data_IF_992923314331
#
_entry.id   IF_992923314331
#
_cell.length_a   1.000
_cell.length_b   1.000
_cell.length_c   1.000
_cell.angle_alpha   90.00
_cell.angle_beta   90.00
_cell.angle_gamma   90.00
#
_symmetry.space_group_name_H-M   'P 1'
#
loop_
_entity.id
_entity.type
_entity.pdbx_description
1 polymer ?
#
# COMPACT_ATOMS: atom_id res chain seq x y z
N UNK A 1 82.72 -4.42 -45.64
CA UNK A 1 81.73 -5.44 -44.86
C UNK A 1 82.11 -4.53 -43.52
N UNK A 2 80.64 -3.57 -43.33
CA UNK A 2 80.07 -3.85 -42.14
C UNK A 2 78.48 -4.07 -41.89
N UNK A 3 78.27 -4.84 -40.96
CA UNK A 3 77.16 -5.41 -41.26
C UNK A 3 76.32 -4.57 -40.06
N UNK A 4 74.98 -4.32 -40.33
CA UNK A 4 74.07 -3.34 -38.94
C UNK A 4 73.29 -4.36 -38.29
N UNK A 5 73.63 -4.12 -36.75
CA UNK A 5 72.64 -4.80 -35.99
C UNK A 5 71.79 -3.60 -35.23
N UNK A 6 70.69 -3.67 -34.81
CA UNK A 6 69.53 -3.34 -34.19
C UNK A 6 69.59 -3.63 -33.25
N UNK A 7 68.86 -3.38 -31.85
CA UNK A 7 68.40 -4.18 -30.74
C UNK A 7 66.74 -4.12 -30.98
N UNK A 8 66.37 -5.06 -30.93
CA UNK A 8 64.93 -5.70 -30.29
C UNK A 8 64.12 -5.70 -28.68
N UNK A 9 63.87 -4.35 -28.74
CA UNK A 9 63.26 -3.99 -27.35
C UNK A 9 61.86 -4.93 -27.55
N UNK A 10 61.55 -6.02 -26.98
CA UNK A 10 60.47 -6.60 -26.51
C UNK A 10 59.47 -5.91 -25.12
N UNK A 11 58.58 -5.33 -25.60
CA UNK A 11 57.65 -4.32 -24.38
C UNK A 11 56.55 -5.89 -24.04
N UNK A 12 57.26 -6.09 -22.71
CA UNK A 12 56.32 -6.98 -21.72
C UNK A 12 54.81 -5.67 -21.24
N UNK A 13 53.90 -6.15 -22.11
CA UNK A 13 52.54 -5.44 -21.77
C UNK A 13 52.13 -6.51 -20.07
N UNK A 14 52.44 -5.98 -19.14
CA UNK A 14 51.91 -6.73 -18.53
C UNK A 14 50.19 -6.27 -18.24
N UNK A 15 49.62 -7.52 -18.60
CA UNK A 15 48.04 -7.36 -18.38
C UNK A 15 47.31 -7.33 -17.01
N UNK A 16 47.34 -6.30 -16.15
CA UNK A 16 46.90 -6.88 -15.03
C UNK A 16 45.04 -7.17 -15.23
N UNK A 17 44.71 -8.41 -14.82
CA UNK A 17 43.26 -8.65 -14.61
C UNK A 17 42.54 -7.31 -14.04
N UNK A 18 41.81 -6.70 -14.42
CA UNK A 18 40.56 -5.22 -13.92
C UNK A 18 39.58 -6.96 -13.37
N UNK A 19 39.29 -7.32 -12.12
CA UNK A 19 38.69 -8.38 -11.52
C UNK A 19 37.80 -7.23 -11.09
N UNK A 20 36.60 -6.80 -12.24
CA UNK A 20 35.29 -6.31 -11.85
C UNK A 20 34.95 -7.15 -10.58
N UNK A 21 34.92 -6.42 -9.39
CA UNK A 21 34.22 -6.98 -8.29
C UNK A 21 32.46 -6.60 -8.81
N UNK A 22 32.00 -7.43 -9.20
CA UNK A 22 30.56 -7.59 -9.40
C UNK A 22 30.19 -6.89 -7.87
N UNK A 23 29.15 -5.93 -7.48
CA UNK A 23 29.04 -5.04 -6.93
C UNK A 23 27.57 -6.37 -6.26
N UNK A 24 27.92 -7.21 -5.05
CA UNK A 24 27.12 -8.07 -4.76
C UNK A 24 26.30 -7.39 -4.02
N UNK A 25 24.56 -7.60 -4.94
CA UNK A 25 23.82 -7.10 -4.20
C UNK A 25 23.07 -7.52 -3.15
N UNK A 26 23.41 -7.10 -1.88
CA UNK A 26 22.99 -7.29 -0.61
C UNK A 26 21.65 -7.86 -0.72
N UNK A 27 21.32 -9.34 -0.66
CA UNK A 27 20.22 -9.72 -0.93
C UNK A 27 19.35 -10.05 -0.05
N UNK A 28 19.91 -9.45 1.35
CA UNK A 28 18.95 -9.89 2.45
C UNK A 28 18.03 -8.66 2.80
N UNK A 29 16.61 -9.47 3.51
CA UNK A 29 15.65 -8.98 3.96
C UNK A 29 15.58 -8.45 5.25
N UNK A 30 14.73 -7.37 5.53
CA UNK A 30 14.55 -6.86 6.97
C UNK A 30 13.60 -7.72 7.40
N UNK A 31 13.46 -7.68 8.67
CA UNK A 31 13.10 -8.36 9.61
C UNK A 31 11.06 -7.94 9.35
N UNK A 32 9.90 -8.36 9.55
CA UNK A 32 8.72 -7.44 10.30
C UNK A 32 8.32 -7.45 11.90
N UNK A 33 9.22 -7.16 12.11
CA UNK A 33 9.08 -7.16 14.38
C UNK A 33 7.79 -6.63 14.28
N UNK A 34 7.09 -5.71 13.28
CA UNK A 34 5.75 -5.88 13.67
C UNK A 34 4.76 -5.22 12.89
N UNK A 35 3.40 -5.98 12.90
CA UNK A 35 2.29 -6.05 11.51
C UNK A 35 1.00 -5.06 12.96
N UNK A 36 0.75 -3.80 12.73
CA UNK A 36 -0.44 -4.00 13.17
C UNK A 36 -1.77 -3.08 11.91
N UNK A 37 -3.07 -3.52 12.55
CA UNK A 37 -3.93 -2.51 11.24
C UNK A 37 -4.52 -1.63 12.20
N UNK A 38 -4.75 -0.18 11.84
CA UNK A 38 -5.72 0.79 12.68
C UNK A 38 -6.87 0.94 11.94
N UNK A 39 -7.54 0.95 12.57
CA UNK A 39 -9.34 0.48 11.90
C UNK A 39 -10.44 2.11 12.65
N UNK A 40 -10.68 2.82 11.13
CA UNK A 40 -10.92 4.37 11.89
C UNK A 40 -12.26 4.49 10.85
N UNK A 41 -13.30 4.58 11.66
CA UNK A 41 -14.81 4.99 10.75
C UNK A 41 -14.55 6.33 10.94
N UNK A 42 -14.98 6.81 9.66
CA UNK A 42 -15.18 8.41 9.48
C UNK A 42 -16.42 8.56 8.63
N UNK A 43 -17.16 9.76 8.92
CA UNK A 43 -18.64 10.20 8.24
C UNK A 43 -17.90 11.30 7.53
N UNK A 44 -18.66 11.30 5.93
CA UNK A 44 -18.27 12.34 5.28
C UNK A 44 -19.67 12.35 4.36
N UNK A 45 -19.83 13.39 3.38
CA UNK A 45 -20.99 13.26 2.35
C UNK A 45 -20.18 12.38 1.09
N UNK A 46 -21.30 12.16 0.25
CA UNK A 46 -20.96 11.47 -0.59
C UNK A 46 -20.02 12.03 -1.87
N UNK A 47 -19.05 11.71 -2.16
CA UNK A 47 -17.75 12.37 -3.54
C UNK A 47 -18.51 11.37 -4.37
N UNK A 48 -19.23 10.45 -4.32
CA UNK A 48 -19.47 9.66 -5.72
C UNK A 48 -20.58 10.30 -6.59
N UNK A 49 -20.68 10.93 -7.60
CA UNK A 49 -21.28 11.12 -8.25
C UNK A 49 -22.79 11.35 -8.10
N UNK A 50 -22.98 9.99 -8.57
CA UNK A 50 -24.51 9.01 -8.99
C UNK A 50 -25.00 9.19 -7.53
N UNK A 51 -24.39 8.74 -6.67
CA UNK A 51 -24.93 9.43 -5.08
C UNK A 51 -24.96 11.06 -4.53
N UNK A 52 -24.17 11.21 -4.84
CA UNK A 52 -24.74 12.88 -4.88
C UNK A 52 -25.68 13.29 -5.26
N UNK A 53 -26.42 12.92 -6.50
CA UNK A 53 -27.14 12.87 -7.36
C UNK A 53 -28.51 12.81 -6.96
N UNK A 54 -28.16 11.38 -6.24
CA UNK A 54 -29.72 10.52 -5.45
C UNK A 54 -29.66 11.86 -4.67
N UNK A 55 -28.66 11.97 -3.85
CA UNK A 55 -29.08 12.73 -2.13
C UNK A 55 -29.82 14.27 -2.78
N UNK A 56 -29.49 14.29 -3.48
CA UNK A 56 -29.57 15.62 -4.11
C UNK A 56 -31.46 16.07 -4.33
N UNK A 57 -31.66 14.66 -5.30
CA UNK A 57 -32.78 14.71 -6.00
C UNK A 57 -34.08 14.00 -5.12
N UNK A 58 -33.85 12.86 -4.55
CA UNK A 58 -34.47 12.10 -3.75
C UNK A 58 -34.30 11.75 -2.20
N UNK A 59 -33.12 12.58 -1.45
CA UNK A 59 -33.08 12.85 -0.34
C UNK A 59 -34.25 13.22 0.67
N UNK A 60 -34.98 13.06 1.87
CA UNK A 60 -35.39 13.89 2.48
C UNK A 60 -34.92 13.66 4.11
N UNK A 61 -33.98 15.18 4.73
CA UNK A 61 -34.18 16.34 3.24
C UNK A 61 -33.18 16.09 2.45
N UNK A 62 -33.60 17.04 1.50
CA UNK A 62 -32.91 16.95 0.11
C UNK A 62 -31.42 17.83 -0.05
N UNK A 63 -30.24 17.02 -0.68
CA UNK A 63 -29.25 17.90 -0.71
C UNK A 63 -27.62 16.93 -0.24
N UNK A 64 -26.90 16.63 -0.84
CA UNK A 64 -25.75 15.87 0.07
C UNK A 64 -25.36 15.77 1.60
N UNK A 65 -25.24 17.28 1.62
CA UNK A 65 -24.65 17.42 2.85
C UNK A 65 -25.25 17.11 4.14
N UNK A 66 -26.52 16.94 4.05
CA UNK A 66 -27.65 16.27 5.34
C UNK A 66 -27.19 14.81 5.17
N UNK A 67 -26.42 14.42 3.84
CA UNK A 67 -26.03 12.77 4.49
C UNK A 67 -24.71 12.75 4.54
N UNK A 68 -24.51 11.63 5.64
CA UNK A 68 -23.28 10.98 5.93
C UNK A 68 -23.16 9.70 5.55
N UNK A 69 -22.13 9.30 4.27
CA UNK A 69 -21.52 7.84 3.72
C UNK A 69 -20.41 7.51 4.92
N UNK A 70 -20.86 6.79 5.62
CA UNK A 70 -19.74 6.15 6.68
C UNK A 70 -18.57 5.30 5.35
N UNK A 71 -17.52 5.76 5.83
CA UNK A 71 -15.70 5.31 5.12
C UNK A 71 -15.35 4.67 6.18
N UNK A 72 -15.22 3.21 6.19
CA UNK A 72 -14.21 2.35 6.95
C UNK A 72 -12.56 2.41 6.37
N UNK A 73 -11.23 2.85 7.34
CA UNK A 73 -10.31 3.41 6.84
C UNK A 73 -9.43 2.22 7.58
N UNK A 74 -8.50 1.61 6.73
CA UNK A 74 -7.55 0.62 7.37
C UNK A 74 -6.24 1.30 6.96
N UNK A 75 -5.79 1.42 8.10
CA UNK A 75 -4.26 1.84 8.08
C UNK A 75 -3.34 0.39 8.66
N UNK A 76 -2.91 -0.40 7.87
CA UNK A 76 -1.53 -1.09 7.51
C UNK A 76 -0.26 -0.30 7.98
N UNK A 77 -0.26 -0.73 9.42
CA UNK A 77 0.95 -0.07 9.93
C UNK A 77 2.71 -1.37 10.16
N UNK A 78 3.31 -1.34 9.59
CA UNK A 78 4.21 -1.94 9.25
C UNK A 78 5.78 -1.47 9.71
N UNK A 79 6.19 -2.34 10.94
CA UNK A 79 7.54 -1.39 11.46
C UNK A 79 8.59 -3.06 10.83
N UNK A 80 9.87 -2.60 10.35
CA UNK A 80 10.75 -2.96 9.54
C UNK A 80 11.70 -3.02 10.54
N UNK A 81 13.07 -4.24 10.63
CA UNK A 81 13.68 -4.35 11.69
C UNK A 81 14.88 -4.50 10.53
N UNK A 82 16.23 -4.17 10.99
CA UNK A 82 17.51 -4.73 10.61
C UNK A 82 18.19 -5.45 11.69
N UNK A 83 18.18 -6.93 11.20
CA UNK A 83 18.75 -7.72 12.07
C UNK A 83 21.15 -7.47 11.88
N UNK A 84 20.92 -7.15 10.75
CA UNK A 84 22.77 -7.63 10.32
C UNK A 84 23.28 -5.87 11.04
N UNK A 85 24.35 -6.37 10.85
CA UNK A 85 25.42 -5.27 11.41
C UNK A 85 25.75 -4.45 9.71
N UNK A 86 25.60 -4.08 8.61
CA UNK A 86 25.30 -3.56 7.62
C UNK A 86 24.02 -2.94 7.38
N UNK A 87 24.14 -1.92 6.96
CA UNK A 87 23.19 -0.79 6.33
C UNK A 87 22.72 -1.96 5.29
N UNK A 88 21.16 -2.10 5.37
CA UNK A 88 20.17 -2.55 4.29
C UNK A 88 18.98 -1.38 3.17
N UNK A 89 19.61 -1.97 2.08
CA UNK A 89 19.20 -1.15 1.30
C UNK A 89 17.58 -1.37 -0.14
N UNK A 90 16.67 -1.13 0.57
CA UNK A 90 15.59 -2.17 0.02
C UNK A 90 14.71 -0.72 -1.59
N UNK A 91 15.19 -1.45 -2.66
CA UNK A 91 14.16 -0.11 -3.38
C UNK A 91 13.41 -0.12 -3.67
N UNK A 92 12.07 -1.07 -3.21
CA UNK A 92 10.43 -0.38 -3.03
C UNK A 92 10.52 -1.96 -2.32
N UNK A 93 9.15 -1.82 -1.68
CA UNK A 93 8.85 -3.26 -1.00
C UNK A 93 7.66 -3.13 -1.16
N UNK A 94 6.78 -4.08 -0.84
CA UNK A 94 5.43 -4.65 -0.85
C UNK A 94 5.16 -5.24 0.42
N UNK A 95 4.69 -4.99 1.38
CA UNK A 95 3.85 -5.66 2.69
C UNK A 95 2.32 -6.40 2.15
N UNK A 96 1.87 -7.28 2.29
CA UNK A 96 0.83 -7.72 1.76
C UNK A 96 -0.32 -9.30 3.42
N UNK A 97 -0.91 -8.29 4.24
CA UNK A 97 -1.70 -8.89 4.56
C UNK A 97 -3.14 -9.92 3.81
N UNK A 98 -2.84 -10.94 3.93
CA UNK A 98 -3.68 -12.09 3.42
C UNK A 98 -4.60 -12.19 4.50
N UNK A 99 -5.63 -12.40 4.07
CA UNK A 99 -7.05 -12.93 5.00
C UNK A 99 -6.92 -11.88 6.37
N UNK A 100 -7.13 -10.92 6.13
CA UNK A 100 -7.26 -10.06 7.83
C UNK A 100 -8.90 -10.79 8.22
N UNK A 101 -8.55 -11.26 9.46
CA UNK A 101 -9.92 -11.87 10.35
C UNK A 101 -11.01 -10.29 10.70
N UNK A 102 -11.37 -9.39 9.35
CA UNK A 102 -12.16 -8.29 9.46
C UNK A 102 -13.54 -8.70 9.13
N UNK A 103 -14.43 -8.39 9.90
CA UNK A 103 -16.28 -8.00 9.91
C UNK A 103 -16.99 -7.58 10.36
N UNK A 104 -18.28 -6.92 10.20
CA UNK A 104 -18.93 -5.60 10.18
C UNK A 104 -20.08 -6.34 9.99
N UNK A 105 -21.46 -5.49 11.14
CA UNK A 105 -22.62 -5.60 11.20
C UNK A 105 -22.66 -4.24 11.51
N UNK A 106 -23.93 -3.71 10.85
CA UNK A 106 -24.25 -2.08 11.64
C UNK A 106 -25.69 -2.60 11.82
N UNK A 107 -26.54 -1.75 12.86
CA UNK A 107 -27.86 -1.73 13.02
C UNK A 107 -27.74 -0.04 12.87
N UNK A 108 -29.27 -0.17 12.67
CA UNK A 108 -29.83 1.79 12.52
C UNK A 108 -30.83 1.41 13.18
N UNK A 109 -31.14 2.21 14.23
CA UNK A 109 -32.38 2.15 15.37
C UNK A 109 -32.86 0.44 15.41
N UNK A 110 -31.91 -0.38 15.75
CA UNK A 110 -32.02 -1.51 16.31
C UNK A 110 -32.01 -2.62 15.09
N UNK A 111 -32.57 -2.23 13.78
CA UNK A 111 -32.09 -2.61 12.37
C UNK A 111 -31.50 -3.05 11.81
N UNK A 112 -30.91 -4.38 10.90
CA UNK A 112 -29.38 -4.39 10.76
C UNK A 112 -30.01 -3.30 9.34
N UNK A 113 -28.55 -2.82 8.70
CA UNK A 113 -28.64 -1.93 7.77
C UNK A 113 -28.61 -3.11 6.04
N UNK A 114 -28.52 -4.46 6.49
CA UNK A 114 -28.51 -5.46 5.10
C UNK A 114 -29.07 -6.57 5.96
N UNK A 115 -30.33 -7.33 5.01
CA UNK A 115 -31.31 -7.55 5.43
C UNK A 115 -30.78 -9.15 6.03
N UNK A 116 -29.85 -9.62 4.95
CA UNK A 116 -29.71 -10.82 4.80
C UNK A 116 -28.81 -10.77 6.55
N UNK A 117 -28.55 -10.12 7.42
CA UNK A 117 -27.93 -10.44 8.79
C UNK A 117 -29.38 -10.45 9.94
N UNK A 118 -30.71 -10.51 9.25
CA UNK A 118 -31.62 -10.38 10.60
C UNK A 118 -31.83 -12.29 10.58
N UNK A 119 -31.43 -13.44 9.26
CA UNK A 119 -31.43 -14.14 9.49
C UNK A 119 -30.08 -14.87 9.98
N UNK A 120 -28.68 -14.06 11.00
CA UNK A 120 -27.84 -14.69 11.11
C UNK A 120 -26.80 -15.05 10.45
N UNK A 121 -27.27 -14.18 8.65
CA UNK A 121 -25.74 -14.03 8.13
C UNK A 121 -24.64 -13.59 8.10
N UNK A 122 -23.29 -14.23 6.79
CA UNK A 122 -22.22 -14.00 7.97
C UNK A 122 -21.66 -12.36 8.26
N UNK A 123 -20.71 -12.40 8.82
CA UNK A 123 -20.37 -10.88 9.11
C UNK A 123 -19.52 -10.56 7.16
N UNK A 124 -19.79 -9.02 6.44
CA UNK A 124 -19.66 -9.34 5.26
C UNK A 124 -17.79 -8.33 5.50
N UNK A 125 -17.46 -8.77 4.39
CA UNK A 125 -16.40 -7.83 4.13
C UNK A 125 -16.63 -6.21 3.88
N UNK A 126 -15.61 -5.55 3.41
CA UNK A 126 -15.94 -4.13 3.75
C UNK A 126 -15.81 -3.30 2.35
N UNK A 127 -15.83 -3.88 1.46
CA UNK A 127 -16.29 -3.24 -0.58
C UNK A 127 -18.43 -3.85 -0.08
N UNK A 128 -18.65 -5.04 0.48
CA UNK A 128 -19.83 -4.98 0.63
C UNK A 128 -20.66 -3.99 1.21
N UNK A 129 -20.28 -3.13 2.00
CA UNK A 129 -20.99 -1.77 2.89
C UNK A 129 -21.07 -1.14 1.77
N UNK A 130 -19.98 -0.91 0.96
CA UNK A 130 -20.07 0.61 -0.10
C UNK A 130 -20.86 -0.11 -1.06
N UNK A 131 -21.10 -1.62 -2.03
CA UNK A 131 -21.22 -1.95 -2.84
C UNK A 131 -22.23 -3.34 -2.54
N UNK A 132 -23.59 -3.73 -3.13
CA UNK A 132 -24.00 -4.18 -2.63
C UNK A 132 -24.20 -5.81 -3.30
N UNK A 133 -23.35 -5.76 -4.27
CA UNK A 133 -22.32 -7.11 -5.04
C UNK A 133 -21.31 -7.30 -4.43
N UNK A 134 -20.36 -6.91 -3.64
CA UNK A 134 -18.36 -6.95 -3.26
C UNK A 134 -18.64 -7.59 -2.46
N UNK A 135 -19.22 -8.70 -2.57
CA UNK A 135 -18.95 -10.28 -1.77
C UNK A 135 -18.51 -11.03 -2.49
N UNK A 136 -17.39 -11.42 -2.38
CA UNK A 136 -16.64 -12.79 -3.47
C UNK A 136 -16.36 -13.56 -1.87
N UNK A 137 -17.20 -14.99 -1.36
CA UNK A 137 -16.40 -15.82 -0.22
C UNK A 137 -15.49 -16.38 -1.06
N UNK A 138 -15.27 -16.82 -2.33
CA UNK A 138 -14.05 -17.30 -2.48
C UNK A 138 -12.99 -16.66 -3.25
N UNK A 139 -12.80 -15.11 -2.57
CA UNK A 139 -11.72 -14.46 -2.64
C UNK A 139 -10.76 -14.12 -1.85
N UNK A 140 -9.69 -14.18 -1.70
CA UNK A 140 -8.49 -14.09 -0.75
C UNK A 140 -8.63 -12.16 -0.50
N UNK A 141 -9.41 -11.84 0.58
CA UNK A 141 -8.77 -10.53 1.10
C UNK A 141 -7.65 -10.06 1.26
N UNK A 142 -7.31 -8.85 0.64
CA UNK A 142 -5.62 -8.84 1.02
C UNK A 142 -5.41 -6.87 1.15
N UNK A 143 -4.66 -6.88 2.20
CA UNK A 143 -4.25 -5.41 2.34
C UNK A 143 -3.02 -5.50 1.63
N UNK A 144 -2.77 -4.82 1.15
CA UNK A 144 -1.62 -4.27 0.38
C UNK A 144 -0.58 -2.69 0.81
N UNK A 145 0.45 -3.14 1.80
CA UNK A 145 1.12 -2.07 2.00
C UNK A 145 2.42 -1.60 0.64
N UNK A 146 2.40 -0.35 -0.11
CA UNK A 146 3.36 -0.40 -0.73
C UNK A 146 4.11 1.08 0.13
N UNK A 147 5.55 0.43 0.38
CA UNK A 147 6.33 1.10 1.59
C UNK A 147 8.00 1.66 0.32
N UNK A 148 8.66 2.85 0.53
CA UNK A 148 9.53 3.04 0.06
C UNK A 148 10.10 4.60 1.01
N UNK A 149 11.72 4.74 0.59
CA UNK A 149 12.56 5.39 1.51
C UNK A 149 12.15 7.21 1.20
N UNK A 150 11.10 7.57 0.32
CA UNK A 150 10.78 8.95 0.01
C UNK A 150 10.66 9.85 1.12
N UNK A 151 10.87 11.36 1.51
CA UNK A 151 11.01 11.90 2.16
C UNK A 151 9.64 12.55 2.22
N UNK A 152 8.94 13.35 3.23
CA UNK A 152 7.75 14.37 3.01
C UNK A 152 7.30 15.04 2.08
N UNK A 153 7.79 14.73 0.83
CA UNK A 153 7.15 15.21 -0.36
C UNK A 153 7.44 14.76 -1.53
N UNK A 154 8.16 13.40 -1.68
CA UNK A 154 8.37 12.36 -2.54
C UNK A 154 7.90 11.31 -1.77
N UNK A 155 7.67 10.27 -2.64
CA UNK A 155 7.33 9.07 -2.83
C UNK A 155 8.09 7.94 -3.74
N UNK A 156 9.14 8.41 -3.97
CA UNK A 156 10.45 7.45 -4.35
C UNK A 156 11.69 7.76 -3.54
N UNK A 157 12.21 6.63 -3.79
CA UNK A 157 13.31 6.53 -3.39
C UNK A 157 13.37 4.98 -2.25
N UNK A 158 14.64 4.69 -2.69
CA UNK A 158 15.16 3.31 -1.34
C UNK A 158 14.98 3.31 0.02
N UNK A 159 14.61 2.64 0.84
CA UNK A 159 14.35 2.58 2.06
C UNK A 159 16.13 1.71 2.53
N UNK A 160 16.64 3.02 2.99
CA UNK A 160 17.78 2.58 3.63
C UNK A 160 17.85 2.29 5.53
N UNK A 161 17.97 0.77 5.71
CA UNK A 161 17.39 1.11 7.73
C UNK A 161 19.09 0.41 8.08
N UNK A 162 19.57 1.37 8.76
CA UNK A 162 20.60 2.16 9.41
C UNK A 162 21.05 0.24 10.32
N UNK A 163 22.20 -0.35 10.38
CA UNK A 163 22.39 -1.61 11.38
C UNK A 163 21.96 -1.32 12.89
N UNK A 164 20.77 -2.36 13.01
CA UNK A 164 19.67 -2.86 14.69
C UNK A 164 18.74 -1.81 14.53
N UNK A 165 18.03 -0.55 13.35
CA UNK A 165 17.30 0.30 13.18
C UNK A 165 16.14 -0.10 12.69
N UNK A 166 15.19 0.01 13.87
CA UNK A 166 13.48 -0.47 13.45
C UNK A 166 13.44 1.19 13.00
N UNK A 167 12.01 0.67 11.78
CA UNK A 167 11.93 1.67 10.80
C UNK A 167 9.80 1.40 10.97
N UNK A 168 9.13 2.06 11.01
CA UNK A 168 7.59 2.39 10.80
C UNK A 168 7.28 2.83 9.66
N UNK A 169 6.38 2.29 9.27
CA UNK A 169 6.02 2.67 7.48
C UNK A 169 4.49 2.54 7.98
N UNK A 170 3.62 3.39 7.69
CA UNK A 170 1.90 3.21 7.58
C UNK A 170 1.62 3.94 6.20
N UNK A 171 0.06 3.81 5.73
CA UNK A 171 -0.07 4.22 4.52
C UNK A 171 0.17 6.03 4.45
N UNK A 172 0.77 6.46 3.17
CA UNK A 172 0.79 7.82 3.44
C UNK A 172 0.11 8.51 2.58
N UNK A 173 -1.02 9.75 3.32
CA UNK A 173 -1.68 10.59 2.85
C UNK A 173 -0.83 11.85 2.18
N UNK A 174 -1.26 12.15 0.65
CA UNK A 174 -0.76 12.88 0.53
C UNK A 174 -1.14 14.86 0.87
N UNK A 175 -0.48 15.64 0.63
CA UNK A 175 -0.66 16.96 1.07
C UNK A 175 -1.86 16.82 0.61
N UNK A 176 -2.03 17.04 -0.44
CA UNK A 176 -3.36 17.44 -1.62
C UNK A 176 -4.68 16.73 -1.50
N UNK A 177 -4.40 15.52 -0.78
CA UNK A 177 -5.21 14.16 -0.81
C UNK A 177 -6.78 14.96 -0.21
N UNK A 178 -7.66 13.98 -1.15
CA UNK A 178 -9.08 15.11 -0.98
C UNK A 178 -10.28 13.26 -1.12
N UNK A 179 -11.49 13.66 -0.05
CA UNK A 179 -12.48 12.68 -0.48
C UNK A 179 -12.98 12.21 -2.01
N UNK A 180 -12.92 13.77 -2.88
CA UNK A 180 -12.93 13.44 -3.93
C UNK A 180 -12.07 12.30 -4.74
N UNK A 181 -10.70 12.34 -4.47
CA UNK A 181 -9.92 11.05 -5.22
C UNK A 181 -9.69 9.83 -4.46
N UNK A 182 -10.47 9.35 -3.42
CA UNK A 182 -10.84 8.43 -3.09
C UNK A 182 -12.37 7.45 -4.37
N UNK A 183 -12.90 8.28 -5.00
CA UNK A 183 -13.97 8.11 -5.86
C UNK A 183 -12.99 8.51 -7.12
N UNK A 184 -12.54 9.28 -7.43
CA UNK A 184 -12.03 9.69 -8.64
C UNK A 184 -12.04 8.65 -9.65
N UNK A 185 -11.86 7.57 -9.41
CA UNK A 185 -12.32 6.36 -10.93
C UNK A 185 -13.10 5.60 -10.34
N UNK A 186 -14.30 6.55 -10.21
CA UNK A 186 -16.01 6.21 -10.24
C UNK A 186 -15.94 5.33 -8.93
N UNK A 187 -16.54 4.25 -9.07
CA UNK A 187 -16.23 3.17 -7.35
C UNK A 187 -15.47 2.59 -7.22
N UNK A 188 -14.28 2.33 -8.27
CA UNK A 188 -12.72 1.85 -7.65
C UNK A 188 -12.11 2.65 -6.84
N UNK A 189 -11.84 2.48 -5.61
CA UNK A 189 -11.13 3.30 -4.28
C UNK A 189 -9.18 3.76 -4.45
N UNK A 190 -9.56 4.18 -3.91
CA UNK A 190 -7.82 5.00 -4.18
C UNK A 190 -6.48 3.97 -2.78
N UNK A 191 -7.39 4.07 -1.70
CA UNK A 191 -6.55 3.95 -0.52
C UNK A 191 -7.50 3.90 0.44
N UNK A 192 -8.30 3.77 0.40
CA UNK A 192 -9.24 3.47 1.90
C UNK A 192 -10.17 2.33 1.77
N UNK A 193 -10.41 2.41 0.20
CA UNK A 193 -11.36 0.79 0.25
C UNK A 193 -10.35 -0.03 -0.40
N UNK A 194 -10.83 -1.32 0.39
CA UNK A 194 -10.40 -2.77 -0.10
C UNK A 194 -10.71 -3.40 -1.14
N UNK A 195 -11.79 -2.65 -2.09
CA UNK A 195 -12.72 -3.82 -2.46
C UNK A 195 -12.45 -4.32 -4.16
N UNK A 196 -11.36 -3.26 -4.73
CA UNK A 196 -10.97 -3.72 -6.30
C UNK A 196 -9.60 -4.87 -5.61
N UNK A 197 -10.06 -5.92 -6.45
CA UNK A 197 -9.41 -6.98 -6.07
C UNK A 197 -8.22 -6.70 -7.70
N UNK A 198 -8.30 -6.11 -8.56
CA UNK A 198 -7.59 -6.22 -9.47
C UNK A 198 -6.11 -5.77 -9.08
#
# INVERSE_FOLDING_TARGET
>A
MRTSAAPFFLGSYLLFPVISAHAQTDTRQPVISRMQVLYSVVAHHSSLQARVAFYNSQGNPAGNNNYAVPFLVYEPIVTLYNPYNTVLSLTQSRVRLSNPPVGFRFKKNSDYLRSEWNNGGSFLGLGRFQISNESNPTVQKTITLSIGGGDMTSYAGPIDLQPGESRTFSLRVEKDWTWGLETASGLTARQFHDWDTS
#
